data_IF_764873318700
#
_entry.id   IF_764873318700
#
_cell.length_a   1.000
_cell.length_b   1.000
_cell.length_c   1.000
_cell.angle_alpha   90.00
_cell.angle_beta   90.00
_cell.angle_gamma   90.00
#
_symmetry.space_group_name_H-M   'P 1'
#
loop_
_entity.id
_entity.type
_entity.pdbx_description
1 polymer ?
#
# COMPACT_ATOMS: atom_id res chain seq x y z
N UNK A 1 4.58 -11.68 -18.27
CA UNK A 1 5.86 -10.41 -18.26
C UNK A 1 5.23 -9.25 -16.65
N UNK A 2 5.22 -9.81 -15.43
CA UNK A 2 4.97 -9.27 -14.37
C UNK A 2 5.27 -7.65 -14.36
N UNK A 3 4.68 -6.83 -14.21
CA UNK A 3 4.64 -5.53 -14.50
C UNK A 3 5.17 -5.80 -12.76
N UNK A 4 6.37 -4.65 -13.29
CA UNK A 4 7.99 -4.45 -11.78
C UNK A 4 7.17 -3.53 -11.01
N UNK A 5 5.81 -3.25 -10.86
CA UNK A 5 5.30 -2.07 -9.91
C UNK A 5 6.18 -0.96 -9.98
N UNK A 6 5.09 0.19 -10.01
CA UNK A 6 5.04 1.20 -10.50
C UNK A 6 5.40 1.85 -8.47
N UNK A 7 5.31 0.71 -7.45
CA UNK A 7 5.41 1.29 -6.44
C UNK A 7 6.82 1.48 -5.83
N UNK A 8 7.84 2.63 -5.68
CA UNK A 8 8.97 2.79 -4.58
C UNK A 8 9.17 2.82 -3.38
N UNK A 9 10.48 3.05 -2.44
CA UNK A 9 10.76 3.49 -1.46
C UNK A 9 9.21 2.82 -0.71
N UNK A 10 9.08 4.18 0.30
CA UNK A 10 8.02 4.25 1.68
C UNK A 10 6.86 3.44 1.18
N UNK A 11 6.32 3.89 -0.23
CA UNK A 11 4.97 3.09 -0.54
C UNK A 11 5.14 1.84 -1.19
N UNK A 12 6.65 1.01 -1.62
CA UNK A 12 6.86 0.20 -1.64
C UNK A 12 6.90 -0.90 -0.13
N UNK A 13 7.75 -0.76 0.56
CA UNK A 13 7.67 -1.01 2.27
C UNK A 13 6.34 -1.27 2.82
N UNK A 14 5.21 -0.48 3.24
CA UNK A 14 3.79 -0.17 2.93
C UNK A 14 3.61 -1.19 2.51
N UNK A 15 3.39 -1.97 1.23
CA UNK A 15 2.80 -2.61 0.48
C UNK A 15 2.87 -3.79 0.99
N UNK A 16 4.46 -4.19 1.22
CA UNK A 16 4.86 -5.16 1.29
C UNK A 16 4.60 -6.17 2.78
N UNK A 17 4.54 -4.91 3.42
CA UNK A 17 3.96 -4.90 5.12
C UNK A 17 2.63 -5.42 5.07
N UNK A 18 1.84 -5.53 4.21
CA UNK A 18 0.16 -5.81 4.26
C UNK A 18 0.26 -7.65 3.21
N UNK A 19 1.04 -7.97 2.97
CA UNK A 19 1.11 -9.32 2.55
C UNK A 19 0.87 -10.26 2.98
N UNK A 20 0.97 -10.52 4.91
CA UNK A 20 0.67 -11.53 5.49
C UNK A 20 -0.91 -11.57 5.43
N UNK A 21 -1.51 -10.17 5.72
CA UNK A 21 -2.77 -9.89 6.12
C UNK A 21 -3.42 -9.94 4.59
N UNK A 22 -3.27 -9.70 3.75
CA UNK A 22 -3.99 -10.28 2.01
C UNK A 22 -3.73 -11.45 2.11
N UNK A 23 -2.67 -12.34 3.06
CA UNK A 23 -2.36 -13.73 2.86
C UNK A 23 -3.60 -14.65 3.38
N UNK A 24 -3.46 -14.33 4.52
CA UNK A 24 -5.07 -14.40 5.75
C UNK A 24 -5.86 -14.11 4.90
N UNK A 25 -6.38 -13.03 4.46
CA UNK A 25 -7.88 -12.73 3.62
C UNK A 25 -8.21 -13.63 2.48
N UNK A 26 -7.25 -13.92 1.69
CA UNK A 26 -7.23 -14.98 0.99
C UNK A 26 -7.78 -16.57 1.35
N UNK A 27 -7.35 -16.53 2.42
CA UNK A 27 -7.73 -18.04 2.79
C UNK A 27 -8.96 -18.37 3.62
N UNK A 28 -9.34 -16.91 4.40
CA UNK A 28 -10.78 -16.57 4.79
C UNK A 28 -11.78 -16.02 3.69
N UNK A 29 -11.53 -16.33 2.51
CA UNK A 29 -12.32 -15.18 1.51
C UNK A 29 -13.05 -14.20 1.45
N UNK A 30 -11.95 -13.34 2.42
CA UNK A 30 -12.66 -11.51 2.98
C UNK A 30 -11.89 -10.50 2.03
N UNK A 31 -11.03 -10.55 1.22
CA UNK A 31 -9.91 -10.34 0.39
C UNK A 31 -10.66 -8.89 0.06
N UNK A 32 -11.73 -8.72 -0.39
CA UNK A 32 -12.16 -7.60 -0.97
C UNK A 32 -12.43 -6.45 0.57
N UNK A 33 -12.60 -6.57 1.71
CA UNK A 33 -12.77 -5.82 2.78
C UNK A 33 -11.50 -5.58 3.22
N UNK A 34 -10.60 -6.58 2.87
CA UNK A 34 -9.33 -6.57 3.67
C UNK A 34 -8.33 -5.33 3.05
N UNK A 35 -8.46 -5.72 0.89
CA UNK A 35 -8.34 -5.01 0.10
C UNK A 35 -8.50 -3.16 0.29
N UNK A 36 -9.99 -3.15 0.72
CA UNK A 36 -10.60 -1.92 1.10
C UNK A 36 -9.60 -0.89 2.27
N UNK A 37 -9.58 -1.62 3.31
CA UNK A 37 -9.03 -1.17 4.24
C UNK A 37 -7.34 -0.80 4.13
N UNK A 38 -6.67 -1.73 2.85
CA UNK A 38 -5.51 -0.86 3.36
C UNK A 38 -5.44 0.12 1.94
N UNK A 39 -6.44 0.14 1.21
CA UNK A 39 -6.51 1.26 0.24
C UNK A 39 -6.64 2.11 0.94
N UNK A 40 -7.44 2.20 2.44
CA UNK A 40 -8.13 3.35 3.15
C UNK A 40 -6.47 3.86 4.07
N UNK A 41 -5.98 2.81 4.61
CA UNK A 41 -4.81 2.77 5.13
C UNK A 41 -3.40 3.78 4.44
N UNK A 42 -3.64 3.30 3.15
CA UNK A 42 -2.73 3.65 2.13
C UNK A 42 -3.10 5.03 1.77
N UNK A 43 -4.34 5.33 1.58
CA UNK A 43 -4.54 6.93 1.07
C UNK A 43 -4.15 8.19 2.16
N UNK A 44 -4.53 7.25 3.57
CA UNK A 44 -4.33 8.25 4.60
C UNK A 44 -2.90 8.47 5.07
N UNK A 45 -2.29 7.86 4.52
CA UNK A 45 -0.03 7.83 4.75
C UNK A 45 0.41 8.13 3.80
N UNK A 46 -0.20 8.19 2.47
CA UNK A 46 0.25 8.86 1.68
C UNK A 46 -0.77 10.28 0.64
N UNK A 47 -0.18 11.45 0.29
CA UNK A 47 -0.72 12.24 -0.20
C UNK A 47 -1.14 12.09 -2.07
N UNK A 48 -2.53 11.73 -1.80
CA UNK A 48 -3.05 11.42 -3.46
C UNK A 48 -2.71 12.45 -4.47
N UNK A 49 -2.37 13.60 -4.29
CA UNK A 49 -1.55 14.38 -4.85
C UNK A 49 -0.36 14.13 -4.80
N UNK A 50 0.38 13.37 -4.81
CA UNK A 50 1.58 13.21 -4.89
C UNK A 50 2.19 12.27 -6.05
N UNK A 51 2.90 12.03 -6.81
CA UNK A 51 3.08 11.37 -7.69
C UNK A 51 3.31 9.79 -7.35
N UNK A 52 2.91 8.97 -7.52
CA UNK A 52 3.62 7.34 -7.46
C UNK A 52 5.21 7.39 -7.25
N UNK A 53 5.78 8.23 -8.15
CA UNK A 53 7.17 7.72 -8.92
C UNK A 53 7.77 8.91 -7.39
N UNK A 54 7.15 9.93 -6.66
CA UNK A 54 7.85 10.42 -5.66
C UNK A 54 7.85 10.48 -4.80
N UNK A 55 9.03 10.12 -3.64
CA UNK A 55 8.48 10.05 -2.31
C UNK A 55 8.50 11.14 -1.26
N UNK A 56 7.15 10.79 -0.38
CA UNK A 56 6.50 11.88 0.32
C UNK A 56 8.20 12.33 1.13
N UNK A 57 8.08 13.72 1.35
CA UNK A 57 9.07 13.82 2.97
C UNK A 57 8.53 13.68 4.35
N UNK A 58 9.66 13.39 4.79
CA UNK A 58 9.38 12.86 6.47
C UNK A 58 8.85 13.71 6.86
N UNK A 59 8.44 15.05 6.95
CA UNK A 59 7.78 15.51 7.83
C UNK A 59 6.33 15.56 7.39
N UNK A 60 5.83 14.85 6.14
CA UNK A 60 4.61 13.99 5.65
C UNK A 60 4.20 12.93 6.81
N UNK A 61 5.25 12.40 6.90
CA UNK A 61 5.42 10.44 7.03
C UNK A 61 5.19 10.54 8.60
N UNK A 62 5.94 11.35 9.29
CA UNK A 62 6.32 11.77 10.71
C UNK A 62 4.57 12.21 11.63
#
# INVERSE_FOLDING_TARGET
MVNPGAFKGSRKLFLASQADLYTEAVAENRVADTVSDIQRRYFKHYPITLSHNEEPSEDWLA
#
